data_IF_918683634197
#
_entry.id   IF_918683634197
#
_cell.length_a   1.000
_cell.length_b   1.000
_cell.length_c   1.000
_cell.angle_alpha   90.00
_cell.angle_beta   90.00
_cell.angle_gamma   90.00
#
_symmetry.space_group_name_H-M   'P 1'
#
loop_
_entity.id
_entity.type
_entity.pdbx_description
1 polymer ?
#
# COMPACT_ATOMS: atom_id res chain seq x y z
N UNK A 1 20.49 -30.08 25.67
CA UNK A 1 20.92 -28.91 24.66
C UNK A 1 19.22 -27.79 24.56
N UNK A 2 19.88 -26.73 25.44
CA UNK A 2 18.56 -26.09 25.24
C UNK A 2 19.16 -24.46 24.93
N UNK A 3 18.19 -24.24 24.60
CA UNK A 3 18.01 -22.90 23.70
C UNK A 3 17.43 -21.76 25.25
N UNK A 4 18.17 -21.41 25.90
CA UNK A 4 18.64 -20.43 26.69
C UNK A 4 18.05 -19.06 26.24
N UNK A 5 16.91 -18.62 25.89
CA UNK A 5 16.54 -17.22 25.64
C UNK A 5 17.38 -16.10 27.05
N UNK A 6 18.35 -15.49 26.86
CA UNK A 6 18.48 -14.20 27.76
C UNK A 6 17.32 -13.07 27.86
N UNK A 7 16.51 -13.28 28.35
CA UNK A 7 15.13 -12.29 28.81
C UNK A 7 16.37 -10.24 29.35
N UNK A 8 17.16 -9.91 27.70
CA UNK A 8 17.44 -8.90 27.87
C UNK A 8 15.93 -8.04 27.70
N UNK A 9 15.81 -7.48 28.74
CA UNK A 9 14.19 -6.37 28.52
C UNK A 9 15.14 -5.33 28.05
N UNK A 10 14.39 -5.09 26.83
CA UNK A 10 14.90 -3.94 25.86
C UNK A 10 14.21 -2.39 26.76
N UNK A 11 14.76 -1.49 27.13
CA UNK A 11 14.85 -0.11 27.85
C UNK A 11 13.07 0.37 27.28
N UNK A 12 12.29 0.79 27.33
CA UNK A 12 11.42 1.65 26.98
C UNK A 12 11.45 2.63 26.14
N UNK A 13 10.91 2.65 25.10
CA UNK A 13 11.54 3.75 24.10
C UNK A 13 10.64 4.88 24.20
N UNK A 14 10.97 6.65 24.14
CA UNK A 14 10.31 7.51 24.41
C UNK A 14 9.01 7.66 23.41
N UNK A 15 7.84 8.11 23.98
CA UNK A 15 6.39 8.58 23.01
C UNK A 15 7.47 9.78 22.06
N UNK A 16 7.06 9.29 20.46
CA UNK A 16 7.03 9.96 19.47
C UNK A 16 5.88 11.06 19.26
N UNK A 17 6.54 12.76 19.28
CA UNK A 17 5.67 13.80 19.37
C UNK A 17 5.79 13.94 17.71
N UNK A 18 4.70 13.72 17.19
CA UNK A 18 4.15 14.84 15.72
C UNK A 18 3.44 15.35 15.68
N UNK A 19 3.61 16.88 15.57
CA UNK A 19 2.86 17.73 14.99
C UNK A 19 2.28 17.64 13.44
N UNK A 20 0.87 17.97 13.56
CA UNK A 20 -0.23 18.00 12.47
C UNK A 20 0.43 18.61 11.61
N UNK A 21 0.43 18.26 10.30
CA UNK A 21 0.44 19.35 8.92
C UNK A 21 -0.46 20.51 9.12
N UNK A 22 -1.06 21.12 10.09
CA UNK A 22 -1.94 22.66 10.30
C UNK A 22 -1.13 23.47 10.60
N UNK A 23 0.49 23.26 10.69
CA UNK A 23 1.72 24.48 10.54
C UNK A 23 0.93 25.11 9.65
N UNK A 24 0.34 26.36 9.75
CA UNK A 24 0.02 27.89 8.61
C UNK A 24 1.84 28.34 8.47
N UNK A 25 2.11 28.58 7.07
CA UNK A 25 3.08 29.24 6.96
C UNK A 25 2.46 30.81 7.16
N UNK A 26 3.37 31.46 8.18
CA UNK A 26 3.40 33.13 8.11
C UNK A 26 4.21 32.96 6.85
N UNK A 27 3.60 34.05 5.82
CA UNK A 27 4.27 35.00 4.83
C UNK A 27 3.86 35.97 4.69
N UNK A 28 4.82 37.09 4.57
CA UNK A 28 4.54 38.14 5.15
C UNK A 28 4.22 39.09 3.80
N UNK A 29 3.82 40.57 3.64
CA UNK A 29 4.08 41.18 2.84
C UNK A 29 3.52 41.02 1.58
N UNK A 30 2.48 41.17 0.87
CA UNK A 30 1.97 41.54 -0.77
C UNK A 30 2.26 42.83 -0.65
N UNK A 31 3.07 43.44 -1.69
CA UNK A 31 3.12 45.12 -2.09
C UNK A 31 2.42 44.75 -3.69
N UNK A 32 1.28 45.71 -3.87
CA UNK A 32 0.99 46.62 -4.35
C UNK A 32 1.50 46.19 -6.12
N UNK A 33 0.86 46.33 -6.80
CA UNK A 33 0.41 46.84 -8.49
C UNK A 33 -0.99 46.67 -8.66
N UNK A 34 -1.98 48.06 -8.47
CA UNK A 34 -3.33 48.57 -9.54
C UNK A 34 -3.25 47.72 -10.91
N UNK A 35 -3.17 47.10 -11.54
CA UNK A 35 -3.17 46.95 -13.35
C UNK A 35 -4.75 46.73 -13.47
N UNK A 36 -5.17 48.09 -13.39
CA UNK A 36 -6.63 48.33 -14.24
C UNK A 36 -6.52 48.43 -15.62
N UNK A 37 -6.22 47.43 -15.74
CA UNK A 37 -6.60 47.19 -17.42
C UNK A 37 -7.07 45.26 -17.61
N UNK A 38 -7.93 45.47 -18.42
CA UNK A 38 -8.55 44.11 -18.70
C UNK A 38 -7.75 43.51 -19.45
N UNK A 39 -6.44 42.57 -18.77
CA UNK A 39 -5.42 42.07 -19.56
C UNK A 39 -6.15 40.69 -19.67
N UNK A 40 -6.63 40.30 -21.12
CA UNK A 40 -7.52 39.10 -21.71
C UNK A 40 -6.19 38.39 -21.23
N UNK A 41 -5.93 37.56 -20.43
CA UNK A 41 -5.56 36.32 -20.01
C UNK A 41 -5.23 35.39 -21.26
N UNK A 42 -4.53 35.33 -21.85
CA UNK A 42 -4.29 34.56 -22.90
C UNK A 42 -3.48 33.21 -22.55
N UNK A 43 -3.91 32.07 -22.65
CA UNK A 43 -3.55 30.65 -22.58
C UNK A 43 -2.48 30.47 -23.17
N UNK A 44 -1.17 29.98 -23.10
CA UNK A 44 -0.18 29.59 -23.98
C UNK A 44 -0.38 28.41 -25.21
N UNK A 45 -0.55 28.45 -25.83
CA UNK A 45 -0.48 27.39 -26.83
C UNK A 45 0.76 26.32 -26.10
N UNK A 46 0.13 25.19 -25.66
CA UNK A 46 1.14 24.27 -25.67
C UNK A 46 1.60 23.50 -27.13
N UNK A 47 3.20 23.25 -27.53
CA UNK A 47 3.03 22.11 -29.01
C UNK A 47 2.36 20.28 -29.14
N UNK A 48 2.09 20.58 -29.80
CA UNK A 48 1.21 19.99 -30.48
C UNK A 48 2.32 18.27 -29.86
N UNK A 49 2.22 17.27 -29.47
CA UNK A 49 2.78 16.40 -29.32
C UNK A 49 2.43 15.29 -30.47
N UNK A 50 4.16 15.27 -31.15
CA UNK A 50 3.79 14.12 -32.42
C UNK A 50 4.12 12.59 -31.43
N UNK A 51 2.96 11.91 -31.78
CA UNK A 51 2.91 10.78 -31.37
C UNK A 51 4.01 9.71 -31.97
N UNK A 52 4.97 9.80 -30.98
CA UNK A 52 6.39 8.76 -31.30
C UNK A 52 5.55 7.05 -31.97
N UNK A 53 6.41 6.68 -33.00
CA UNK A 53 5.91 5.07 -33.02
C UNK A 53 6.21 4.01 -31.26
N UNK A 54 5.42 3.10 -31.28
CA UNK A 54 5.44 2.55 -30.64
C UNK A 54 6.89 1.54 -30.70
N UNK A 55 7.94 1.95 -29.52
CA UNK A 55 9.06 0.78 -29.45
C UNK A 55 8.33 -0.54 -29.59
N UNK A 56 9.50 -1.81 -30.13
CA UNK A 56 9.25 -2.78 -29.66
C UNK A 56 9.36 -3.36 -28.26
N UNK A 57 8.75 -4.71 -27.61
CA UNK A 57 8.61 -4.76 -26.13
C UNK A 57 10.08 -5.00 -25.96
N UNK A 58 10.24 -4.62 -24.93
CA UNK A 58 11.95 -4.80 -24.23
C UNK A 58 12.20 -6.22 -24.21
N UNK A 59 14.00 -6.45 -23.82
CA UNK A 59 14.34 -7.88 -24.31
C UNK A 59 13.69 -8.76 -22.82
N UNK A 60 12.49 -9.86 -23.00
CA UNK A 60 12.63 -10.23 -21.80
C UNK A 60 13.63 -11.64 -21.67
N UNK A 61 13.49 -11.43 -19.90
CA UNK A 61 14.59 -12.68 -19.27
C UNK A 61 14.04 -14.04 -19.59
N UNK A 62 14.67 -15.38 -20.47
CA UNK A 62 13.94 -16.49 -19.85
C UNK A 62 13.41 -16.34 -18.43
N UNK A 63 12.35 -16.98 -18.66
CA UNK A 63 11.33 -17.24 -17.81
C UNK A 63 11.73 -18.62 -17.05
N UNK A 64 12.38 -18.83 -15.37
CA UNK A 64 12.36 -20.09 -14.64
C UNK A 64 11.50 -21.13 -14.79
N UNK A 65 11.77 -22.36 -15.02
CA UNK A 65 11.60 -23.58 -15.23
C UNK A 65 10.62 -22.85 -14.29
N UNK A 66 8.68 -23.73 -14.57
CA UNK A 66 7.91 -23.82 -13.67
C UNK A 66 8.18 -25.05 -13.04
N UNK A 67 8.25 -25.22 -11.50
CA UNK A 67 8.18 -25.90 -10.61
C UNK A 67 6.89 -27.13 -11.06
N UNK A 68 6.95 -28.41 -10.99
CA UNK A 68 5.98 -28.88 -10.80
C UNK A 68 5.34 -28.58 -9.27
N UNK A 69 3.95 -28.56 -9.86
CA UNK A 69 2.82 -28.51 -8.60
C UNK A 69 2.64 -30.17 -8.42
N UNK A 70 3.76 -31.28 -7.96
CA UNK A 70 3.70 -32.07 -7.75
C UNK A 70 3.03 -32.09 -6.23
N UNK A 71 2.13 -33.40 -5.67
CA UNK A 71 2.09 -33.61 -3.99
C UNK A 71 3.23 -33.58 -3.59
N UNK A 72 3.29 -33.27 -1.95
CA UNK A 72 4.76 -33.49 -1.37
C UNK A 72 5.34 -35.28 -1.22
N UNK A 73 6.47 -34.88 -1.61
CA UNK A 73 7.01 -36.29 -1.41
C UNK A 73 6.48 -37.44 -0.45
N UNK A 74 5.63 -36.89 0.74
CA UNK A 74 5.57 -37.30 1.92
C UNK A 74 3.72 -37.40 1.67
N UNK A 75 2.98 -37.25 0.48
CA UNK A 75 1.75 -36.71 0.29
C UNK A 75 1.14 -35.73 1.63
N UNK A 76 -0.09 -36.00 1.91
CA UNK A 76 -0.76 -34.84 2.37
C UNK A 76 -1.27 -36.02 3.65
N UNK A 77 -1.39 -35.41 5.03
CA UNK A 77 -1.93 -35.35 6.05
C UNK A 77 -3.37 -36.18 6.07
N UNK A 78 -3.90 -37.33 6.60
CA UNK A 78 -5.14 -37.20 6.93
C UNK A 78 -5.94 -36.18 7.83
N UNK A 79 -6.93 -35.57 6.85
CA UNK A 79 -7.46 -34.70 7.43
C UNK A 79 -8.96 -35.31 8.11
N UNK A 80 -9.44 -34.96 9.32
CA UNK A 80 -10.59 -35.24 10.39
C UNK A 80 -11.62 -35.20 9.16
N UNK A 81 -12.87 -36.36 9.07
CA UNK A 81 -13.38 -36.02 8.16
C UNK A 81 -14.76 -35.63 8.58
N UNK A 82 -15.11 -34.80 10.15
CA UNK A 82 -15.67 -34.24 10.46
C UNK A 82 -14.92 -32.80 10.87
N UNK A 83 -14.63 -31.85 10.37
CA UNK A 83 -13.93 -30.63 10.41
C UNK A 83 -15.00 -29.70 11.45
N UNK A 84 -16.52 -29.74 11.73
CA UNK A 84 -16.82 -29.39 12.67
C UNK A 84 -16.81 -29.50 14.10
N UNK A 85 -16.06 -30.47 14.25
CA UNK A 85 -15.73 -31.07 16.18
C UNK A 85 -14.76 -30.59 16.04
N UNK A 86 -13.93 -30.37 15.37
CA UNK A 86 -12.46 -29.56 15.13
C UNK A 86 -12.54 -28.59 15.59
N UNK A 87 -13.45 -27.58 15.33
CA UNK A 87 -13.14 -25.88 15.35
C UNK A 87 -14.15 -25.75 16.42
N UNK A 88 -13.69 -25.02 17.22
CA UNK A 88 -14.63 -23.97 17.85
C UNK A 88 -15.36 -22.95 17.19
N UNK A 89 -16.32 -22.88 17.71
CA UNK A 89 -17.40 -22.04 16.71
C UNK A 89 -17.33 -20.54 17.04
N UNK A 90 -16.78 -19.84 16.76
CA UNK A 90 -16.80 -18.28 17.24
C UNK A 90 -18.17 -17.99 16.63
N UNK A 91 -17.95 -16.97 17.93
CA UNK A 91 -19.49 -16.20 18.54
C UNK A 91 -20.02 -15.33 17.33
N UNK A 92 -20.58 -15.35 16.46
CA UNK A 92 -20.75 -14.30 15.29
C UNK A 92 -21.31 -13.11 15.96
N UNK A 93 -20.53 -11.97 16.13
CA UNK A 93 -20.59 -10.82 16.24
C UNK A 93 -22.40 -10.55 15.37
N UNK A 94 -23.63 -10.65 16.48
CA UNK A 94 -24.95 -9.93 15.86
C UNK A 94 -24.98 -8.74 14.56
N UNK A 95 -25.38 -9.75 13.50
CA UNK A 95 -26.01 -9.66 12.43
C UNK A 95 -25.35 -7.65 11.92
N UNK A 96 -23.60 -7.54 11.60
CA UNK A 96 -23.47 -6.47 11.41
C UNK A 96 -24.03 -6.25 9.75
N UNK A 97 -25.12 -5.81 8.94
CA UNK A 97 -25.58 -5.54 8.01
C UNK A 97 -24.23 -5.06 6.78
N UNK A 98 -24.04 -6.14 6.15
CA UNK A 98 -22.82 -5.16 4.92
C UNK A 98 -23.74 -4.81 4.35
N UNK A 99 -23.29 -3.84 3.61
CA UNK A 99 -24.34 -2.88 2.73
C UNK A 99 -23.22 -3.22 1.62
N UNK A 100 -23.61 -3.92 0.13
CA UNK A 100 -23.42 -3.67 -0.37
C UNK A 100 -23.57 -2.84 -1.48
N UNK A 101 -22.02 -1.77 -2.01
CA UNK A 101 -22.67 -0.75 -2.36
C UNK A 101 -21.00 -0.51 -3.46
#
# INVERSE_FOLDING_TARGET
MGLEFDAQESPPLAPIRTTGIDAKPAEEEVSESTDNGEAECVTPKSEQPVCQPALPPAPRKPRPAKRKLGPPPKGYYPVPSDLASVFIPLPCPGRKKIRAG
#
